data_IF_320728820066
#
_entry.id   IF_320728820066
#
_cell.length_a   1.000
_cell.length_b   1.000
_cell.length_c   1.000
_cell.angle_alpha   90.00
_cell.angle_beta   90.00
_cell.angle_gamma   90.00
#
_symmetry.space_group_name_H-M   'P 1'
#
loop_
_entity.id
_entity.type
_entity.pdbx_description
1 polymer ?
#
# COMPACT_ATOMS: atom_id res chain seq x y z
N UNK A 1 -15.14 -11.17 3.50
CA UNK A 1 -15.51 -9.45 4.19
C UNK A 1 -14.84 -9.27 5.51
N UNK A 2 -14.94 -9.96 6.49
CA UNK A 2 -14.51 -9.20 7.83
C UNK A 2 -12.54 -8.96 7.56
N UNK A 3 -12.09 -9.05 6.73
CA UNK A 3 -10.36 -8.58 6.43
C UNK A 3 -10.44 -7.12 5.97
N UNK A 4 -12.03 -7.17 5.05
CA UNK A 4 -12.00 -5.94 5.07
C UNK A 4 -12.40 -4.49 5.44
N UNK A 5 -13.32 -5.09 6.42
CA UNK A 5 -14.12 -4.15 7.55
C UNK A 5 -12.69 -3.49 8.17
N UNK A 6 -12.29 -4.67 8.61
CA UNK A 6 -10.86 -4.54 9.32
C UNK A 6 -9.91 -3.52 8.86
N UNK A 7 -9.48 -3.83 7.64
CA UNK A 7 -8.86 -2.67 6.77
C UNK A 7 -9.40 -1.27 6.85
N UNK A 8 -10.71 -1.33 6.81
CA UNK A 8 -11.35 0.01 6.38
C UNK A 8 -11.44 1.05 7.34
N UNK A 9 -11.80 -0.06 8.39
CA UNK A 9 -11.34 0.99 9.89
C UNK A 9 -10.00 1.39 10.26
N UNK A 10 -9.41 0.30 9.90
CA UNK A 10 -7.64 0.27 10.66
C UNK A 10 -7.53 1.84 9.54
N UNK A 11 -7.57 1.94 8.11
CA UNK A 11 -6.88 3.18 7.27
C UNK A 11 -7.56 4.37 7.83
N UNK A 12 -8.91 4.36 8.29
CA UNK A 12 -10.22 5.09 8.55
C UNK A 12 -9.34 6.42 9.58
N UNK A 13 -9.21 5.22 11.06
CA UNK A 13 -8.32 5.76 12.07
C UNK A 13 -7.07 6.66 11.85
N UNK A 14 -6.29 5.95 11.31
CA UNK A 14 -5.09 6.38 10.32
C UNK A 14 -5.15 7.91 10.02
N UNK A 15 -5.84 7.39 8.61
CA UNK A 15 -6.23 9.09 8.28
C UNK A 15 -6.96 10.19 9.23
N UNK A 16 -7.52 9.99 10.36
CA UNK A 16 -8.13 10.63 11.40
C UNK A 16 -7.18 11.37 12.17
N UNK A 17 -5.74 10.69 12.49
CA UNK A 17 -4.75 10.22 13.09
C UNK A 17 -4.11 11.37 12.37
N UNK A 18 -4.38 10.98 11.37
CA UNK A 18 -2.71 12.22 10.05
C UNK A 18 -3.60 13.38 10.53
N UNK A 19 -4.42 13.69 10.15
CA UNK A 19 -5.52 15.13 10.28
C UNK A 19 -5.47 15.58 11.54
N UNK A 20 -5.26 15.08 12.49
CA UNK A 20 -5.27 15.40 13.58
C UNK A 20 -4.09 16.02 13.98
N UNK A 21 -3.11 15.47 13.45
CA UNK A 21 -1.60 16.28 13.83
C UNK A 21 -1.40 16.87 12.96
N UNK A 22 -1.55 16.64 11.23
CA UNK A 22 -1.55 17.59 10.23
C UNK A 22 -1.87 18.87 10.34
N UNK A 23 -2.95 19.53 10.95
CA UNK A 23 -3.92 20.36 11.22
C UNK A 23 -3.55 21.30 11.93
N UNK A 24 -2.83 21.32 13.00
CA UNK A 24 -2.01 21.55 13.90
C UNK A 24 -1.09 22.27 13.54
N UNK A 25 -0.14 21.54 13.06
CA UNK A 25 1.27 21.64 12.32
C UNK A 25 1.49 22.36 11.02
N UNK A 26 0.30 22.41 10.48
CA UNK A 26 0.12 23.16 9.18
C UNK A 26 0.23 24.54 9.87
N UNK A 27 -1.15 24.96 10.59
CA UNK A 27 -1.17 26.11 11.10
C UNK A 27 -0.01 27.04 11.67
N UNK A 28 1.03 26.26 12.61
CA UNK A 28 2.18 26.59 13.26
C UNK A 28 3.24 26.41 11.93
N UNK A 29 3.23 25.97 10.73
CA UNK A 29 3.81 25.89 10.16
C UNK A 29 3.64 27.20 9.04
N UNK A 30 2.81 27.91 9.28
CA UNK A 30 2.05 29.06 8.52
C UNK A 30 3.12 30.11 9.46
N UNK A 31 3.05 30.35 10.42
CA UNK A 31 3.48 31.30 11.14
C UNK A 31 5.10 31.35 11.83
N UNK A 32 5.51 30.26 11.00
CA UNK A 32 7.58 29.82 11.35
C UNK A 32 8.07 30.51 10.18
N UNK A 33 9.00 31.75 10.21
CA UNK A 33 9.70 32.49 9.33
C UNK A 33 10.75 31.35 8.81
N UNK A 34 11.25 31.31 7.61
CA UNK A 34 11.96 30.30 6.68
C UNK A 34 11.63 29.13 6.28
N UNK A 35 12.36 28.91 4.84
CA UNK A 35 12.11 27.50 4.67
C UNK A 35 13.63 26.63 4.22
N UNK A 36 14.45 27.39 4.56
CA UNK A 36 15.58 27.14 3.67
C UNK A 36 16.63 26.15 4.91
N UNK A 37 16.12 26.30 6.12
CA UNK A 37 17.35 24.78 7.01
C UNK A 37 15.97 23.55 7.13
N UNK A 38 16.94 22.55 6.72
CA UNK A 38 16.51 21.22 7.15
C UNK A 38 15.75 21.42 8.29
N UNK A 39 15.11 20.66 8.71
CA UNK A 39 13.93 19.62 8.18
C UNK A 39 12.58 20.65 7.60
N UNK A 40 12.90 21.79 7.20
CA UNK A 40 11.45 22.71 6.79
C UNK A 40 10.56 22.91 7.47
N UNK A 41 9.55 23.70 6.98
CA UNK A 41 8.49 24.76 7.65
C UNK A 41 7.62 23.50 8.33
N UNK A 42 7.10 22.33 8.00
CA UNK A 42 6.65 21.73 8.63
C UNK A 42 7.13 20.78 9.49
N UNK A 43 8.10 20.41 8.94
CA UNK A 43 9.42 19.50 9.66
C UNK A 43 9.35 19.92 11.23
N UNK A 44 9.72 21.40 11.46
CA UNK A 44 10.05 21.94 12.89
C UNK A 44 8.96 22.42 13.34
N UNK A 45 7.62 22.17 13.12
CA UNK A 45 6.28 22.72 13.35
C UNK A 45 5.69 21.61 13.48
N UNK A 46 6.04 19.95 13.11
CA UNK A 46 5.92 18.77 13.87
C UNK A 46 6.80 18.59 14.88
N UNK A 47 7.97 18.77 15.12
CA UNK A 47 9.00 18.79 15.98
C UNK A 47 8.54 19.39 17.63
N UNK A 48 7.85 20.53 17.06
CA UNK A 48 7.67 21.68 18.52
C UNK A 48 5.76 21.53 18.60
N UNK A 49 5.30 20.46 18.01
CA UNK A 49 3.63 20.24 18.16
C UNK A 49 4.07 18.64 18.89
N UNK A 50 5.27 18.60 19.16
CA UNK A 50 5.56 16.96 19.07
C UNK A 50 4.82 15.71 18.53
N UNK A 51 4.10 16.50 17.23
CA UNK A 51 3.51 15.52 16.23
C UNK A 51 4.19 14.66 15.57
N UNK A 52 5.49 14.95 15.71
CA UNK A 52 6.44 13.79 14.93
C UNK A 52 6.14 12.02 14.88
N UNK A 53 5.87 11.87 16.11
CA UNK A 53 6.13 10.73 16.40
C UNK A 53 5.07 10.40 15.88
N UNK A 54 3.84 10.96 16.19
CA UNK A 54 1.98 10.81 16.17
C UNK A 54 2.27 10.44 14.50
N UNK A 55 2.78 11.57 13.38
CA UNK A 55 2.71 11.32 12.14
C UNK A 55 3.31 10.51 11.03
N UNK A 56 4.07 9.88 11.75
CA UNK A 56 4.99 8.64 11.38
C UNK A 56 4.41 7.22 12.07
N UNK A 57 3.38 7.27 12.99
CA UNK A 57 2.38 5.82 13.30
C UNK A 57 1.61 5.77 12.29
N UNK A 58 0.79 7.07 12.27
CA UNK A 58 -0.14 7.51 11.24
C UNK A 58 0.00 6.85 9.23
N UNK A 59 1.28 7.25 9.61
CA UNK A 59 1.71 6.50 7.48
C UNK A 59 2.13 5.50 7.83
N UNK A 60 2.33 4.76 9.05
CA UNK A 60 2.30 3.33 9.03
C UNK A 60 0.88 2.41 9.15
N UNK A 61 0.18 3.16 10.02
CA UNK A 61 -1.48 2.83 9.76
C UNK A 61 -1.80 2.54 8.74
N UNK A 62 -1.81 3.89 7.94
CA UNK A 62 -2.36 4.25 6.49
C UNK A 62 -1.95 3.09 5.90
N UNK A 63 -0.74 3.18 5.51
CA UNK A 63 0.07 1.74 4.92
C UNK A 63 -0.53 0.69 5.28
N UNK A 64 -0.55 -0.19 6.67
CA UNK A 64 -1.31 -1.49 6.84
C UNK A 64 -2.74 -1.38 6.57
N UNK A 65 -3.18 -0.48 6.44
CA UNK A 65 -4.59 -0.20 6.62
C UNK A 65 -4.84 -1.11 4.63
N UNK A 66 -4.27 0.13 4.21
CA UNK A 66 -4.52 -0.09 2.61
C UNK A 66 -3.67 -1.78 2.67
N UNK A 67 -2.69 -2.32 3.00
CA UNK A 67 -2.63 -3.54 2.49
C UNK A 67 -3.30 -4.89 3.09
N UNK A 68 -3.69 -4.27 4.25
CA UNK A 68 -4.91 -5.29 4.39
C UNK A 68 -6.28 -5.31 3.69
N UNK A 69 -6.34 -4.47 2.55
CA UNK A 69 -7.82 -3.76 2.09
C UNK A 69 -7.33 -4.47 1.02
N UNK A 70 -5.92 -4.20 0.59
CA UNK A 70 -5.45 -4.91 -1.12
C UNK A 70 -5.65 -6.49 -0.64
N UNK A 71 -5.64 -7.25 0.32
CA UNK A 71 -5.33 -8.33 0.79
C UNK A 71 -7.00 -8.86 0.77
N UNK A 72 -7.73 -8.38 1.29
CA UNK A 72 -9.08 -8.30 1.84
C UNK A 72 -9.77 -8.46 0.75
N UNK A 73 -9.69 -7.33 -0.76
CA UNK A 73 -10.49 -7.38 -1.86
C UNK A 73 -10.03 -8.17 -3.35
N UNK A 74 -8.24 -8.09 -3.37
CA UNK A 74 -7.52 -9.12 -4.27
C UNK A 74 -7.70 -10.35 -4.36
N UNK A 75 -7.49 -11.12 -3.02
CA UNK A 75 -6.99 -12.40 -2.61
C UNK A 75 -7.64 -13.36 -3.29
N UNK A 76 -9.20 -12.98 -3.70
CA UNK A 76 -10.24 -14.01 -4.26
C UNK A 76 -9.66 -13.93 -5.66
N UNK A 77 -9.54 -12.92 -6.63
CA UNK A 77 -8.90 -12.57 -8.13
C UNK A 77 -7.44 -12.93 -8.45
N UNK A 78 -7.04 -13.10 -7.47
CA UNK A 78 -5.32 -13.42 -7.36
C UNK A 78 -5.25 -15.13 -6.82
N UNK A 79 -5.66 -15.12 -6.27
CA UNK A 79 -6.02 -16.60 -6.16
C UNK A 79 -6.59 -17.32 -7.34
N UNK A 80 -7.40 -17.09 -8.30
CA UNK A 80 -8.36 -17.20 -9.54
C UNK A 80 -7.14 -17.41 -10.57
N UNK A 81 -6.50 -16.32 -10.90
CA UNK A 81 -5.25 -15.79 -11.63
C UNK A 81 -4.52 -16.73 -11.73
N UNK A 82 -3.69 -17.24 -10.34
CA UNK A 82 -2.63 -17.89 -10.10
C UNK A 82 -3.11 -19.21 -10.67
N UNK A 83 -4.14 -19.84 -10.25
CA UNK A 83 -4.95 -21.15 -10.50
C UNK A 83 -4.85 -21.64 -12.27
N UNK A 84 -5.66 -20.28 -13.06
CA UNK A 84 -5.61 -20.27 -14.27
C UNK A 84 -4.15 -20.87 -14.57
N UNK A 85 -2.89 -19.50 -14.35
CA UNK A 85 -1.52 -19.81 -14.87
C UNK A 85 -1.10 -21.05 -14.70
N UNK A 86 -1.82 -21.71 -13.63
CA UNK A 86 -1.28 -23.06 -13.19
C UNK A 86 -1.60 -24.09 -14.25
N UNK A 87 -2.85 -23.85 -14.41
CA UNK A 87 -3.83 -24.90 -15.31
C UNK A 87 -2.86 -24.75 -16.60
N UNK A 88 -2.73 -23.43 -17.27
CA UNK A 88 -2.01 -22.93 -18.68
C UNK A 88 -0.57 -23.79 -18.95
N UNK A 89 0.13 -23.81 -17.90
CA UNK A 89 0.69 -24.24 -17.63
C UNK A 89 1.38 -25.70 -18.52
N UNK A 90 0.54 -26.44 -16.91
CA UNK A 90 0.34 -27.77 -17.10
C UNK A 90 -0.26 -28.31 -18.16
N UNK A 91 -1.22 -27.75 -19.46
CA UNK A 91 -1.74 -28.13 -20.26
C UNK A 91 -0.76 -27.97 -21.71
N UNK A 92 0.45 -26.95 -21.29
CA UNK A 92 1.55 -26.97 -22.54
C UNK A 92 2.41 -27.60 -21.83
N UNK A 93 2.49 -28.54 -21.30
CA UNK A 93 3.38 -29.32 -20.72
C UNK A 93 3.22 -31.01 -21.12
N UNK A 94 2.17 -30.79 -21.67
CA UNK A 94 1.13 -31.99 -22.48
C UNK A 94 1.32 -32.14 -23.92
N UNK A 95 1.64 -31.49 -24.76
CA UNK A 95 1.48 -30.66 -25.86
C UNK A 95 2.87 -31.92 -26.63
N UNK A 96 2.67 -33.39 -26.99
CA UNK A 96 3.83 -34.15 -27.63
C UNK A 96 4.24 -33.57 -28.37
N UNK A 97 5.83 -33.03 -28.61
CA UNK A 97 6.34 -32.55 -29.42
C UNK A 97 6.41 -33.44 -30.46
N UNK A 98 5.74 -33.07 -31.40
CA UNK A 98 4.95 -33.99 -33.21
C UNK A 98 6.53 -33.66 -33.79
N UNK A 99 7.23 -34.95 -33.57
CA UNK A 99 8.52 -35.00 -33.98
C UNK A 99 8.56 -34.53 -35.61
N UNK A 100 8.75 -33.15 -35.75
CA UNK A 100 9.45 -32.75 -37.07
C UNK A 100 10.35 -33.15 -37.91
N UNK A 101 10.82 -34.36 -38.11
CA UNK A 101 11.86 -34.83 -38.56
C UNK A 101 11.64 -36.06 -39.49
N UNK A 102 9.98 -36.09 -40.40
CA UNK A 102 10.08 -36.63 -41.30
C UNK A 102 10.38 -35.87 -42.67
N UNK A 103 11.53 -36.56 -43.57
CA UNK A 103 11.75 -35.86 -44.48
C UNK A 103 11.23 -37.07 -45.65
N UNK A 104 10.29 -35.79 -46.34
CA UNK A 104 9.79 -36.79 -47.73
C UNK A 104 10.47 -37.07 -48.41
N UNK A 105 10.68 -38.00 -48.97
CA UNK A 105 11.35 -39.06 -49.62
C UNK A 105 10.72 -40.13 -49.69
#
# INVERSE_FOLDING_TARGET
>A
MKKIIVGGILLFSGVILYLGVFIPAARLASTLGGWTTPPGRLGTALNETGGSTAYHSSIVMIICGILLLLWGCFGEEVTGLIVRVRKIKNENEHEPTINQDEPLN
#
